data_IF_322997670936
#
_entry.id   IF_322997670936
#
_cell.length_a   1.000
_cell.length_b   1.000
_cell.length_c   1.000
_cell.angle_alpha   90.00
_cell.angle_beta   90.00
_cell.angle_gamma   90.00
#
_symmetry.space_group_name_H-M   'P 1'
#
loop_
_entity.id
_entity.type
_entity.pdbx_description
1 polymer ?
#
# COMPACT_ATOMS: atom_id res chain seq x y z
N UNK A 1 -18.38 -24.95 14.64
CA UNK A 1 -17.51 -25.18 13.68
C UNK A 1 -17.52 -26.62 12.81
N UNK A 2 -17.89 -26.13 11.62
CA UNK A 2 -17.69 -27.48 11.06
C UNK A 2 -16.85 -27.11 9.50
N UNK A 3 -15.84 -26.80 9.61
CA UNK A 3 -15.06 -26.47 8.85
C UNK A 3 -14.37 -27.77 7.99
N UNK A 4 -13.74 -27.79 7.12
CA UNK A 4 -13.18 -29.04 6.79
C UNK A 4 -13.56 -30.55 6.78
N UNK A 5 -14.58 -30.39 6.12
CA UNK A 5 -15.63 -31.51 5.65
C UNK A 5 -16.24 -31.86 4.66
N UNK A 6 -17.09 -32.70 4.32
CA UNK A 6 -17.97 -32.69 3.16
C UNK A 6 -18.96 -32.40 3.12
N UNK A 7 -19.24 -31.46 4.37
CA UNK A 7 -20.60 -31.50 4.33
C UNK A 7 -21.17 -30.52 2.92
N UNK A 8 -22.49 -30.97 2.04
CA UNK A 8 -23.35 -30.40 1.50
C UNK A 8 -24.81 -29.97 1.11
N UNK A 9 -25.15 -29.51 0.46
CA UNK A 9 -26.51 -29.07 0.60
C UNK A 9 -26.88 -27.43 0.96
N UNK A 10 -28.05 -26.93 1.34
CA UNK A 10 -28.21 -25.49 1.58
C UNK A 10 -27.98 -25.33 2.93
N UNK A 11 -27.43 -23.99 3.99
CA UNK A 11 -27.73 -23.76 5.05
C UNK A 11 -28.77 -23.37 5.37
N UNK A 12 -29.54 -24.43 6.44
CA UNK A 12 -30.53 -23.52 6.90
C UNK A 12 -30.85 -22.30 7.30
N UNK A 13 -32.27 -22.30 6.94
CA UNK A 13 -32.32 -20.58 8.01
C UNK A 13 -33.01 -20.47 9.28
N UNK A 14 -33.16 -21.68 9.71
CA UNK A 14 -33.20 -21.75 11.38
C UNK A 14 -31.80 -21.51 11.86
N UNK A 15 -30.40 -21.32 10.74
CA UNK A 15 -29.16 -20.76 11.74
C UNK A 15 -29.43 -19.80 12.29
N UNK A 16 -30.08 -18.53 11.08
CA UNK A 16 -30.08 -17.23 11.54
C UNK A 16 -30.97 -16.73 13.20
N UNK A 17 -31.93 -18.26 13.56
CA UNK A 17 -32.68 -17.93 14.41
C UNK A 17 -31.82 -18.44 16.26
N UNK A 18 -30.36 -18.93 16.17
CA UNK A 18 -29.51 -18.95 17.30
C UNK A 18 -29.32 -17.86 17.27
N UNK A 19 -29.82 -17.26 18.67
CA UNK A 19 -29.78 -15.57 18.80
C UNK A 19 -28.00 -15.31 19.61
N UNK A 20 -27.79 -16.47 20.50
CA UNK A 20 -26.42 -16.65 20.74
C UNK A 20 -24.96 -16.80 19.74
N UNK A 21 -25.39 -17.13 18.14
CA UNK A 21 -24.55 -17.57 17.58
C UNK A 21 -23.41 -16.13 17.44
N UNK A 22 -22.30 -16.93 17.82
CA UNK A 22 -20.68 -15.69 18.21
C UNK A 22 -20.42 -16.20 16.71
N UNK A 23 -19.62 -17.54 16.90
CA UNK A 23 -18.79 -18.05 15.59
C UNK A 23 -19.86 -18.94 14.75
N UNK A 24 -19.43 -18.75 13.32
CA UNK A 24 -20.00 -19.33 12.18
C UNK A 24 -18.72 -20.28 11.39
N UNK A 25 -18.30 -21.02 11.27
CA UNK A 25 -16.95 -21.51 10.49
C UNK A 25 -17.63 -22.65 9.83
N UNK A 26 -17.74 -22.32 8.38
CA UNK A 26 -18.76 -23.65 7.78
C UNK A 26 -17.21 -24.04 6.54
N UNK A 27 -16.18 -23.48 6.95
CA UNK A 27 -14.96 -23.25 5.70
C UNK A 27 -14.70 -24.38 4.73
N UNK A 28 -14.39 -25.02 3.94
CA UNK A 28 -13.75 -25.72 3.51
C UNK A 28 -14.67 -26.85 3.32
N UNK A 29 -15.81 -26.71 2.36
CA UNK A 29 -16.84 -27.88 2.04
C UNK A 29 -17.75 -27.51 1.06
N UNK A 30 -18.60 -28.40 0.77
CA UNK A 30 -19.45 -28.22 -0.58
C UNK A 30 -20.80 -27.67 -0.37
N UNK A 31 -20.59 -26.82 0.50
CA UNK A 31 -22.10 -26.17 1.19
C UNK A 31 -22.67 -25.38 -0.21
N UNK A 32 -23.79 -24.94 -0.94
CA UNK A 32 -24.18 -24.28 -1.95
C UNK A 32 -25.69 -23.34 -1.68
N UNK A 33 -25.69 -22.62 -2.46
CA UNK A 33 -27.03 -21.99 -2.62
C UNK A 33 -26.62 -20.14 -1.82
N UNK A 34 -27.64 -19.81 -1.09
CA UNK A 34 -27.38 -18.25 -0.86
C UNK A 34 -27.33 -18.17 0.83
N UNK A 35 -26.50 -16.78 1.34
CA UNK A 35 -26.41 -17.30 2.62
C UNK A 35 -27.57 -16.39 3.39
N UNK A 36 -28.00 -17.09 4.51
CA UNK A 36 -29.38 -16.73 5.22
C UNK A 36 -28.81 -15.39 5.59
N UNK A 37 -30.18 -14.66 6.05
CA UNK A 37 -29.94 -13.44 7.05
C UNK A 37 -29.55 -13.22 8.20
N UNK A 38 -28.17 -12.38 8.65
CA UNK A 38 -27.66 -12.75 10.04
C UNK A 38 -28.23 -11.33 10.55
N UNK A 39 -28.89 -10.73 9.81
CA UNK A 39 -29.37 -9.32 10.72
C UNK A 39 -29.75 -8.85 12.26
N UNK A 40 -30.45 -10.83 12.21
CA UNK A 40 -30.96 -10.90 13.99
C UNK A 40 -29.83 -11.46 14.78
N UNK A 41 -28.18 -12.00 14.31
CA UNK A 41 -27.26 -12.26 15.10
C UNK A 41 -26.22 -11.23 15.47
N UNK A 42 -27.23 -10.86 16.59
CA UNK A 42 -26.22 -9.32 17.23
C UNK A 42 -25.05 -9.88 17.65
N UNK A 43 -24.80 -11.15 17.82
CA UNK A 43 -23.49 -11.50 18.65
C UNK A 43 -22.28 -12.00 18.00
N UNK A 44 -22.59 -12.39 16.34
CA UNK A 44 -21.69 -12.75 15.08
C UNK A 44 -20.82 -11.81 15.27
N UNK A 45 -19.66 -12.21 15.15
CA UNK A 45 -18.70 -12.03 15.62
C UNK A 45 -17.82 -12.25 14.52
N UNK A 46 -17.60 -13.69 14.08
CA UNK A 46 -16.75 -14.14 13.36
C UNK A 46 -17.75 -15.19 11.96
N UNK A 47 -17.53 -15.29 11.07
CA UNK A 47 -18.21 -16.20 9.86
C UNK A 47 -17.14 -16.17 8.97
N UNK A 48 -16.70 -17.08 8.66
CA UNK A 48 -15.82 -17.98 7.42
C UNK A 48 -16.55 -18.93 7.36
N UNK A 49 -17.06 -18.98 5.63
CA UNK A 49 -17.72 -20.14 4.74
C UNK A 49 -16.94 -20.02 3.64
N UNK A 50 -15.80 -19.80 3.19
CA UNK A 50 -14.65 -19.61 2.72
C UNK A 50 -14.70 -21.37 1.75
N UNK A 51 -14.06 -21.13 0.33
CA UNK A 51 -14.31 -22.40 -0.01
C UNK A 51 -15.41 -23.36 -0.08
N UNK A 52 -16.00 -23.30 -0.80
CA UNK A 52 -17.38 -24.01 -0.98
C UNK A 52 -18.11 -23.35 -2.31
N UNK A 53 -19.09 -23.68 -2.48
CA UNK A 53 -20.11 -23.61 -3.59
C UNK A 53 -21.37 -22.32 -3.47
N UNK A 54 -20.96 -21.06 -2.35
CA UNK A 54 -22.25 -20.38 -2.39
C UNK A 54 -22.17 -19.26 -3.27
N UNK A 55 -23.53 -19.04 -3.84
CA UNK A 55 -23.89 -18.25 -4.85
C UNK A 55 -24.71 -17.21 -4.18
N UNK A 56 -25.38 -16.43 -5.82
CA UNK A 56 -26.02 -15.56 -5.27
C UNK A 56 -25.18 -13.94 -4.63
N UNK A 57 -26.18 -12.68 -4.03
CA UNK A 57 -25.72 -11.61 -3.60
C UNK A 57 -25.04 -11.65 -2.46
N UNK A 58 -23.63 -11.14 -1.97
CA UNK A 58 -23.29 -10.96 -0.68
C UNK A 58 -24.73 -10.70 0.19
N UNK A 59 -25.14 -10.47 1.32
CA UNK A 59 -26.59 -9.94 2.35
C UNK A 59 -25.61 -8.58 2.42
N UNK A 60 -26.68 -8.11 2.30
CA UNK A 60 -26.66 -6.26 2.66
C UNK A 60 -26.60 -6.08 4.15
N UNK A 61 -27.07 -6.79 4.98
CA UNK A 61 -27.42 -7.13 6.29
C UNK A 61 -26.62 -7.79 7.27
N UNK A 62 -25.40 -7.43 7.29
CA UNK A 62 -25.09 -8.35 8.63
C UNK A 62 -24.95 -7.40 9.79
N UNK A 63 -24.90 -7.25 10.79
CA UNK A 63 -24.74 -7.15 12.10
C UNK A 63 -23.20 -5.94 12.19
N UNK A 64 -23.60 -4.67 13.01
CA UNK A 64 -22.29 -4.10 12.51
C UNK A 64 -21.12 -4.46 12.67
N UNK A 65 -21.25 -5.25 14.00
CA UNK A 65 -19.79 -5.57 15.10
C UNK A 65 -19.07 -7.05 14.77
N UNK A 66 -19.18 -7.30 13.34
CA UNK A 66 -18.80 -8.06 12.53
C UNK A 66 -17.52 -7.70 12.62
N UNK A 67 -16.55 -8.93 13.14
CA UNK A 67 -14.58 -8.84 13.09
C UNK A 67 -14.51 -9.86 11.82
N UNK A 68 -14.71 -10.79 11.48
CA UNK A 68 -13.79 -11.56 10.47
C UNK A 68 -14.97 -11.71 9.47
N UNK A 69 -14.94 -11.52 8.24
CA UNK A 69 -15.79 -11.86 7.30
C UNK A 69 -14.88 -12.72 6.32
N UNK A 70 -14.77 -13.87 6.11
CA UNK A 70 -13.96 -14.63 5.14
C UNK A 70 -15.06 -15.43 4.20
N UNK A 71 -15.24 -15.02 3.09
CA UNK A 71 -15.92 -15.19 1.67
C UNK A 71 -15.47 -15.85 0.82
N UNK A 72 -13.96 -16.06 0.94
CA UNK A 72 -12.98 -16.47 -0.32
C UNK A 72 -13.45 -17.72 -0.91
N UNK A 73 -13.44 -18.20 -2.00
CA UNK A 73 -13.30 -19.02 -2.92
C UNK A 73 -14.77 -19.46 -2.98
N UNK A 74 -15.83 -18.55 -3.45
CA UNK A 74 -16.86 -18.94 -3.49
C UNK A 74 -17.63 -18.62 -5.04
N UNK A 75 -19.00 -18.55 -5.33
CA UNK A 75 -19.02 -18.37 -6.62
C UNK A 75 -20.31 -16.82 -6.31
N UNK A 76 -20.22 -15.96 -5.34
CA UNK A 76 -20.91 -14.95 -4.76
C UNK A 76 -21.20 -13.62 -6.73
N UNK A 77 -21.88 -13.61 -6.59
CA UNK A 77 -21.94 -12.26 -7.97
C UNK A 77 -22.61 -11.02 -7.37
N UNK A 78 -22.91 -10.17 -8.59
CA UNK A 78 -23.48 -8.93 -8.12
C UNK A 78 -22.43 -7.84 -6.97
N UNK A 79 -22.93 -6.18 -6.82
CA UNK A 79 -22.23 -5.28 -6.25
C UNK A 79 -21.29 -5.67 -5.11
N UNK A 80 -20.43 -5.26 -4.58
CA UNK A 80 -19.57 -5.58 -3.20
C UNK A 80 -21.06 -4.56 -1.94
N UNK A 81 -21.30 -5.41 -1.42
CA UNK A 81 -22.56 -4.58 -0.96
C UNK A 81 -21.75 -3.45 0.37
N UNK A 82 -22.52 -2.13 -0.34
CA UNK A 82 -21.93 -0.30 0.73
C UNK A 82 -22.19 -0.97 1.88
N UNK A 83 -22.57 -1.56 2.45
CA UNK A 83 -23.37 -1.55 4.23
C UNK A 83 -21.85 -2.50 4.39
N UNK A 84 -21.50 -3.08 3.94
CA UNK A 84 -19.82 -3.28 4.45
C UNK A 84 -18.61 -2.14 4.84
N UNK A 85 -19.38 -1.42 4.11
CA UNK A 85 -18.07 0.18 4.35
C UNK A 85 -18.47 0.57 5.65
N UNK A 86 -19.42 0.74 6.29
CA UNK A 86 -19.84 0.47 7.99
C UNK A 86 -19.58 -0.09 8.47
N UNK A 87 -18.99 -1.39 8.23
CA UNK A 87 -18.60 -1.79 9.60
C UNK A 87 -17.64 -1.54 10.04
N UNK A 88 -17.73 -0.85 11.59
CA UNK A 88 -16.50 -0.53 12.07
C UNK A 88 -15.78 -1.31 13.20
N UNK A 89 -15.80 -2.59 13.46
CA UNK A 89 -15.40 -3.79 14.11
C UNK A 89 -14.50 -4.38 12.75
N UNK A 90 -14.67 -4.60 11.59
CA UNK A 90 -14.57 -5.78 10.59
C UNK A 90 -12.89 -5.21 10.56
N UNK A 91 -12.46 -6.47 11.10
CA UNK A 91 -10.64 -6.52 11.57
C UNK A 91 -10.14 -7.50 10.14
N UNK A 92 -11.06 -8.51 9.58
CA UNK A 92 -10.61 -9.50 8.18
C UNK A 92 -11.98 -9.30 7.44
N UNK A 93 -11.30 -8.91 6.43
CA UNK A 93 -12.47 -9.12 5.16
C UNK A 93 -11.37 -9.90 3.85
N UNK A 94 -12.22 -10.93 3.66
CA UNK A 94 -11.69 -11.84 2.14
C UNK A 94 -12.63 -12.31 1.63
N UNK A 95 -13.06 -11.66 0.65
CA UNK A 95 -13.60 -12.03 0.01
C UNK A 95 -12.91 -12.59 -2.25
N UNK A 96 -12.13 -12.58 -1.75
CA UNK A 96 -10.84 -13.23 -3.09
C UNK A 96 -12.02 -14.81 -3.53
N UNK A 97 -11.03 -14.65 -4.95
CA UNK A 97 -11.66 -15.66 -5.63
C UNK A 97 -13.67 -16.11 -5.93
N UNK A 98 -14.18 -15.32 -6.20
CA UNK A 98 -15.83 -15.18 -6.46
C UNK A 98 -16.03 -13.75 -7.56
N UNK A 99 -17.21 -13.78 -8.07
CA UNK A 99 -17.83 -13.01 -9.32
C UNK A 99 -18.49 -11.72 -8.78
N UNK A 100 -17.62 -11.19 -7.04
CA UNK A 100 -18.46 -10.01 -7.09
C UNK A 100 -17.51 -9.20 -8.07
N UNK A 101 -18.59 -7.90 -8.56
CA UNK A 101 -17.79 -6.51 -8.70
C UNK A 101 -17.97 -5.70 -7.73
N UNK A 102 -16.53 -5.05 -7.73
CA UNK A 102 -16.22 -3.86 -6.40
C UNK A 102 -15.66 -2.67 -7.48
N UNK A 103 -16.59 -1.90 -7.81
CA UNK A 103 -16.66 -0.52 -8.95
C UNK A 103 -16.41 0.75 -8.17
N UNK A 104 -14.49 0.98 -8.27
CA UNK A 104 -14.01 2.06 -7.82
C UNK A 104 -13.90 3.46 -8.28
N UNK A 105 -14.96 4.08 -9.00
CA UNK A 105 -15.52 5.02 -9.95
C UNK A 105 -15.80 6.51 -9.07
N UNK A 106 -14.61 7.35 -8.82
CA UNK A 106 -14.65 8.58 -8.43
C UNK A 106 -14.99 8.64 -7.01
N UNK A 107 -13.35 8.92 -6.32
CA UNK A 107 -12.58 8.32 -5.11
C UNK A 107 -13.26 9.41 -3.76
N UNK A 108 -14.64 9.25 -3.74
CA UNK A 108 -15.60 9.77 -2.91
C UNK A 108 -16.03 8.68 -1.66
N UNK A 109 -16.63 7.69 -2.18
CA UNK A 109 -17.05 6.58 -1.49
C UNK A 109 -16.65 5.30 -1.33
N UNK A 110 -15.22 5.06 -0.90
CA UNK A 110 -14.83 4.38 -1.17
C UNK A 110 -15.02 3.58 0.62
N UNK A 111 -14.28 2.36 1.06
CA UNK A 111 -14.41 1.96 1.94
C UNK A 111 -14.17 2.76 3.42
N UNK A 112 -15.21 2.67 4.20
CA UNK A 112 -15.42 3.75 5.26
C UNK A 112 -14.14 4.12 6.11
N UNK A 113 -13.81 5.10 6.69
CA UNK A 113 -13.04 5.25 7.22
C UNK A 113 -12.92 6.25 8.62
N UNK A 114 -14.81 5.29 8.95
CA UNK A 114 -14.37 5.68 10.05
C UNK A 114 -14.13 4.87 11.27
N UNK A 115 -12.88 3.60 10.94
CA UNK A 115 -12.58 2.94 12.21
C UNK A 115 -10.90 2.65 11.31
N UNK A 116 -9.77 4.03 11.16
CA UNK A 116 -9.03 3.64 10.63
C UNK A 116 -7.41 2.75 11.02
N UNK A 117 -8.02 2.16 11.77
CA UNK A 117 -6.97 1.39 12.95
C UNK A 117 -7.28 -0.39 12.82
N UNK A 118 -8.12 -0.33 12.48
CA UNK A 118 -8.97 -2.11 12.73
C UNK A 118 -8.55 -3.19 11.59
N UNK A 119 -8.43 -2.65 10.41
CA UNK A 119 -8.24 -3.89 9.36
C UNK A 119 -7.14 -4.00 9.45
N UNK A 120 -7.00 -5.26 9.54
CA UNK A 120 -5.37 -6.45 9.61
C UNK A 120 -5.22 -6.86 8.00
N UNK A 121 -6.28 -7.19 7.61
CA UNK A 121 -6.04 -7.75 6.11
C UNK A 121 -7.26 -7.75 5.49
N UNK A 122 -6.89 -7.33 3.96
CA UNK A 122 -8.07 -6.76 3.00
C UNK A 122 -7.45 -7.36 1.69
N UNK A 123 -8.17 -8.72 1.23
CA UNK A 123 -8.03 -9.57 0.05
C UNK A 123 -9.14 -9.27 -1.02
N UNK A 124 -9.06 -8.42 -2.03
CA UNK A 124 -9.90 -8.11 -3.19
C UNK A 124 -9.08 -8.83 -4.70
N UNK A 125 -8.01 -10.03 -4.59
CA UNK A 125 -7.91 -10.40 -5.30
C UNK A 125 -9.03 -11.25 -6.54
N UNK A 126 -8.84 -11.49 -8.17
CA UNK A 126 -9.32 -12.48 -8.90
C UNK A 126 -10.88 -11.50 -8.95
N UNK A 127 -10.90 -10.16 -8.57
CA UNK A 127 -12.12 -9.76 -9.34
C UNK A 127 -12.82 -9.13 -9.89
N UNK A 128 -11.78 -9.16 -11.29
CA UNK A 128 -11.93 -8.16 -11.95
C UNK A 128 -12.14 -7.04 -12.20
N UNK A 129 -11.45 -6.15 -11.22
CA UNK A 129 -11.43 -4.67 -10.63
C UNK A 129 -11.09 -3.74 -11.43
N UNK A 130 -11.91 -3.03 -11.74
CA UNK A 130 -11.24 -1.54 -13.03
C UNK A 130 -11.32 -0.54 -12.43
N UNK A 131 -10.38 0.29 -12.69
CA UNK A 131 -10.26 1.95 -12.37
C UNK A 131 -8.88 1.93 -11.72
N UNK A 132 -8.57 3.27 -11.26
CA UNK A 132 -7.74 3.27 -10.49
C UNK A 132 -7.79 2.99 -8.79
N UNK A 133 -6.54 2.59 -8.39
CA UNK A 133 -6.57 2.46 -7.05
C UNK A 133 -7.09 3.95 -6.22
N UNK A 134 -7.68 4.30 -5.27
CA UNK A 134 -8.27 5.19 -4.80
C UNK A 134 -7.75 5.39 -3.41
N UNK A 135 -7.36 6.92 -3.80
CA UNK A 135 -6.46 7.63 -2.77
C UNK A 135 -6.95 7.12 -0.77
N UNK A 136 -8.40 7.11 -0.65
CA UNK A 136 -8.80 6.48 0.21
C UNK A 136 -8.18 5.47 0.94
N UNK A 137 -7.40 4.57 0.06
CA UNK A 137 -7.00 3.12 0.25
C UNK A 137 -6.27 3.45 1.67
N UNK A 138 -4.98 4.37 1.30
CA UNK A 138 -4.09 5.17 1.89
C UNK A 138 -4.57 5.73 3.39
N UNK A 139 -6.01 5.61 3.96
CA UNK A 139 -6.47 5.95 5.34
C UNK A 139 -6.70 4.39 6.02
N UNK A 140 -6.74 3.41 5.32
CA UNK A 140 -6.73 2.63 6.50
C UNK A 140 -5.55 2.12 7.33
N UNK A 141 -5.03 2.88 8.00
CA UNK A 141 -3.88 2.84 8.81
C UNK A 141 -3.58 1.68 9.76
N UNK A 142 -4.36 1.09 9.84
CA UNK A 142 -4.61 -0.75 10.72
C UNK A 142 -3.62 -1.54 9.87
N UNK A 143 -4.20 -1.72 8.70
CA UNK A 143 -3.47 -2.86 7.69
C UNK A 143 -2.51 -3.32 7.43
N UNK A 144 -2.50 -4.23 7.75
CA UNK A 144 -1.41 -5.22 8.12
C UNK A 144 -1.08 -5.51 6.25
N UNK A 145 -1.92 -6.70 5.96
CA UNK A 145 -1.80 -7.26 4.49
C UNK A 145 -3.11 -6.91 3.73
N UNK A 146 -2.18 -6.22 2.61
CA UNK A 146 -3.11 -5.94 1.21
C UNK A 146 -2.61 -6.86 -0.18
N UNK A 147 -4.02 -7.43 -0.64
CA UNK A 147 -3.73 -8.24 -1.50
C UNK A 147 -5.16 -7.79 -2.27
N UNK A 148 -4.46 -7.14 -3.90
CA UNK A 148 -5.23 -6.67 -4.82
C UNK A 148 -5.00 -6.80 -6.35
N UNK A 149 -4.30 -8.35 -6.29
CA UNK A 149 -3.56 -8.69 -7.65
C UNK A 149 -4.67 -9.30 -8.31
N UNK A 150 -4.10 -9.76 -9.70
CA UNK A 150 -5.25 -10.45 -10.41
C UNK A 150 -6.09 -9.82 -10.88
N UNK A 151 -6.27 -8.54 -10.81
CA UNK A 151 -7.61 -7.30 -11.24
C UNK A 151 -6.95 -6.70 -12.83
N UNK A 152 -7.91 -5.83 -13.42
CA UNK A 152 -7.56 -4.84 -14.50
C UNK A 152 -7.75 -3.86 -13.80
N UNK A 153 -6.86 -3.36 -12.96
CA UNK A 153 -6.75 -1.73 -12.32
C UNK A 153 -5.11 -1.45 -13.18
N UNK A 154 -5.94 -0.18 -13.51
CA UNK A 154 -4.87 0.88 -13.81
C UNK A 154 -4.31 2.23 -13.50
N UNK A 155 -3.68 2.96 -14.52
CA UNK A 155 -3.15 3.97 -13.50
C UNK A 155 -1.94 4.10 -12.65
N UNK A 156 -1.62 5.10 -11.95
CA UNK A 156 -0.27 4.94 -10.84
C UNK A 156 -0.48 4.16 -9.88
N UNK A 157 0.45 3.83 -9.27
CA UNK A 157 0.19 3.20 -7.62
C UNK A 157 0.85 4.26 -6.73
N UNK A 158 -0.17 4.62 -5.87
CA UNK A 158 -0.36 6.25 -5.22
C UNK A 158 0.53 6.11 -4.18
N UNK A 159 0.85 7.45 -3.71
CA UNK A 159 1.95 8.20 -2.83
C UNK A 159 1.29 7.58 -1.58
N UNK A 160 -0.33 7.71 -1.14
CA UNK A 160 -0.89 7.10 0.03
C UNK A 160 -1.08 6.01 0.18
N UNK A 161 -0.59 4.84 -0.43
CA UNK A 161 -0.20 3.91 -0.04
C UNK A 161 1.38 4.07 0.78
N UNK A 162 2.42 4.59 0.77
CA UNK A 162 3.38 4.56 1.76
C UNK A 162 2.59 5.25 2.75
N UNK A 163 1.81 5.07 3.38
CA UNK A 163 1.26 6.00 4.49
C UNK A 163 0.06 4.96 5.51
N UNK A 164 0.63 4.04 5.02
CA UNK A 164 0.21 2.87 5.80
C UNK A 164 1.17 2.11 6.71
N UNK A 165 1.07 2.78 7.62
CA UNK A 165 2.36 2.23 8.37
C UNK A 165 2.61 1.17 9.50
N UNK A 166 1.78 0.56 9.26
CA UNK A 166 1.13 -1.24 9.75
C UNK A 166 1.71 -2.20 9.01
N UNK A 167 1.82 -1.99 7.26
CA UNK A 167 1.48 -2.57 6.49
C UNK A 167 2.69 -3.53 6.14
N UNK A 168 2.24 -5.13 6.47
CA UNK A 168 3.27 -6.17 6.30
C UNK A 168 3.42 -7.04 5.16
N UNK A 169 2.34 -6.79 4.47
CA UNK A 169 2.70 -7.53 3.40
C UNK A 169 1.71 -6.33 1.95
N UNK A 170 2.01 -6.19 1.00
CA UNK A 170 1.32 -5.61 -0.25
C UNK A 170 1.54 -6.51 -1.64
N UNK A 171 0.02 -6.78 -2.25
CA UNK A 171 0.65 -7.85 -3.32
C UNK A 171 -0.44 -6.67 -4.26
N UNK A 172 0.14 -6.29 -5.20
CA UNK A 172 -0.34 -5.93 -6.30
C UNK A 172 0.08 -6.31 -7.72
N UNK A 173 0.39 -7.87 -8.01
CA UNK A 173 0.53 -8.45 -9.19
C UNK A 173 -0.57 -8.68 -9.81
N UNK A 174 -0.30 -8.68 -11.27
CA UNK A 174 -0.90 -9.01 -11.96
C UNK A 174 -2.46 -7.99 -12.69
N UNK A 175 -1.66 -6.50 -12.36
CA UNK A 175 -2.63 -5.35 -12.67
C UNK A 175 -2.13 -4.96 -14.32
N UNK A 176 -2.41 -3.91 -14.67
CA UNK A 176 -2.12 -2.97 -15.72
C UNK A 176 -1.64 -1.50 -15.27
N UNK A 177 -0.90 -1.49 -13.99
CA UNK A 177 -0.43 -0.46 -13.07
C UNK A 177 0.64 0.48 -14.14
N UNK A 178 0.73 1.41 -14.54
CA UNK A 178 1.71 2.18 -14.84
C UNK A 178 2.29 3.52 -13.77
N UNK A 179 3.60 4.12 -14.70
CA UNK A 179 4.23 4.58 -13.71
C UNK A 179 5.33 3.81 -12.38
N UNK A 180 5.88 4.94 -11.50
CA UNK A 180 6.48 4.66 -10.96
C UNK A 180 5.95 3.77 -9.27
N UNK A 181 7.40 3.56 -9.12
CA UNK A 181 6.43 2.55 -7.73
C UNK A 181 7.11 3.76 -6.74
N UNK A 182 6.06 4.01 -6.08
CA UNK A 182 6.03 5.17 -4.87
C UNK A 182 7.47 5.26 -4.27
N UNK A 183 8.47 6.16 -3.51
CA UNK A 183 9.16 6.24 -2.86
C UNK A 183 8.56 6.19 -1.52
N UNK A 184 7.60 6.76 -1.20
CA UNK A 184 7.04 6.34 -0.16
C UNK A 184 6.70 5.20 0.53
N UNK A 185 6.81 4.04 -0.42
CA UNK A 185 6.94 3.02 -0.10
C UNK A 185 8.08 2.15 1.17
N UNK A 186 8.91 2.82 0.64
CA UNK A 186 10.39 2.99 1.50
C UNK A 186 10.17 3.05 3.34
N UNK A 187 9.27 4.15 3.30
CA UNK A 187 8.86 4.60 4.69
C UNK A 187 8.29 3.60 5.72
N UNK A 188 7.21 2.43 5.12
CA UNK A 188 6.74 1.38 5.36
C UNK A 188 7.36 0.71 6.29
N UNK A 189 8.14 0.84 8.06
CA UNK A 189 9.19 0.40 8.55
C UNK A 189 8.40 -1.33 8.89
N UNK A 190 7.65 -1.36 8.31
CA UNK A 190 6.66 -3.11 9.08
C UNK A 190 6.61 -4.02 7.85
N UNK A 191 6.69 -3.47 6.25
CA UNK A 191 6.72 -4.39 4.98
C UNK A 191 7.25 -5.17 5.00
N UNK A 192 7.26 -6.26 4.82
CA UNK A 192 8.20 -7.38 4.61
C UNK A 192 8.12 -8.06 3.31
N UNK A 193 7.14 -8.35 2.61
CA UNK A 193 6.42 -8.83 1.12
C UNK A 193 5.95 -7.35 0.23
N UNK A 194 6.34 -7.43 -0.94
CA UNK A 194 6.16 -6.27 -1.72
C UNK A 194 5.70 -6.77 -3.51
N UNK A 195 4.52 -7.42 -3.38
CA UNK A 195 4.79 -8.10 -4.94
C UNK A 195 3.98 -6.72 -5.71
N UNK A 196 4.61 -6.25 -7.21
CA UNK A 196 4.30 -5.66 -7.83
C UNK A 196 4.60 -6.18 -9.67
N UNK A 197 4.64 -7.43 -9.42
CA UNK A 197 5.57 -8.13 -10.57
C UNK A 197 3.80 -8.08 -11.53
N UNK A 198 4.17 -8.23 -12.89
CA UNK A 198 2.94 -8.27 -14.08
C UNK A 198 2.22 -7.23 -14.13
N UNK A 199 2.71 -5.94 -14.33
CA UNK A 199 2.25 -4.79 -14.54
C UNK A 199 3.08 -4.46 -15.50
N UNK A 200 2.89 -2.76 -15.81
CA UNK A 200 3.61 -1.46 -16.85
C UNK A 200 4.47 -0.71 -16.09
N UNK A 201 4.89 -1.15 -15.04
CA UNK A 201 5.63 0.07 -14.11
C UNK A 201 7.19 0.08 -14.95
N UNK A 202 7.60 1.48 -14.60
CA UNK A 202 9.10 1.62 -14.94
C UNK A 202 9.54 2.42 -13.84
N UNK A 203 10.98 3.13 -14.62
CA UNK A 203 12.21 3.25 -13.65
C UNK A 203 12.31 2.66 -12.37
N UNK A 204 13.21 2.88 -11.60
CA UNK A 204 13.81 2.65 -10.78
C UNK A 204 12.88 2.18 -9.10
N UNK A 205 13.34 1.00 -8.58
CA UNK A 205 13.06 0.71 -7.87
C UNK A 205 13.12 1.94 -6.72
N UNK A 206 12.61 1.85 -5.70
CA UNK A 206 13.05 2.52 -4.62
C UNK A 206 13.39 1.96 -3.52
N UNK A 207 14.61 3.02 -2.97
CA UNK A 207 15.59 2.25 -1.79
C UNK A 207 15.28 3.00 -0.77
N UNK A 208 15.70 2.33 0.59
CA UNK A 208 15.99 2.99 1.91
C UNK A 208 14.95 1.97 2.76
N UNK A 209 15.01 2.10 3.58
CA UNK A 209 13.97 0.91 4.60
C UNK A 209 14.09 -0.51 4.53
N UNK A 210 12.80 -1.28 4.33
CA UNK A 210 12.72 -2.21 3.76
C UNK A 210 12.78 -2.48 2.35
N UNK A 211 12.69 -1.61 1.97
CA UNK A 211 13.17 -1.84 0.37
C UNK A 211 14.32 -2.48 -0.16
N UNK A 212 14.88 -2.05 0.59
CA UNK A 212 16.69 -2.66 0.67
C UNK A 212 16.27 -4.19 0.70
N UNK A 213 15.81 -4.68 1.36
CA UNK A 213 15.47 -6.27 2.06
C UNK A 213 15.16 -7.02 0.86
N UNK A 214 14.14 -6.14 0.01
CA UNK A 214 13.23 -6.77 -1.17
C UNK A 214 14.19 -7.33 -2.25
N UNK A 215 14.97 -7.99 -2.09
CA UNK A 215 15.63 -8.90 -2.73
C UNK A 215 15.59 -10.02 -4.42
N UNK A 216 14.42 -10.69 -3.84
CA UNK A 216 13.67 -11.04 -5.03
C UNK A 216 13.00 -10.86 -5.81
N UNK A 217 13.86 -11.11 -7.38
CA UNK A 217 13.32 -10.82 -8.10
C UNK A 217 12.26 -10.81 -9.07
N UNK A 218 11.57 -12.16 -8.13
CA UNK A 218 10.02 -11.95 -8.86
C UNK A 218 8.84 -11.24 -8.91
N UNK A 219 9.47 -10.35 -7.34
CA UNK A 219 8.35 -9.40 -6.93
C UNK A 219 8.51 -8.29 -7.93
N UNK A 220 8.55 -8.20 -8.43
CA UNK A 220 9.14 -7.19 -9.15
C UNK A 220 9.50 -7.48 -11.01
N UNK A 221 9.09 -8.55 -11.42
CA UNK A 221 8.86 -9.77 -12.27
C UNK A 221 8.17 -9.22 -13.45
N UNK A 222 8.14 -9.36 -14.70
CA UNK A 222 7.27 -9.16 -15.85
C UNK A 222 7.07 -7.18 -16.10
N UNK A 223 7.59 -6.30 -15.40
CA UNK A 223 8.22 -5.06 -15.77
C UNK A 223 8.78 -4.63 -16.57
N UNK A 224 8.98 -4.26 -17.98
CA UNK A 224 9.98 -4.39 -18.80
C UNK A 224 11.41 -3.23 -18.89
N UNK A 225 10.54 -1.84 -17.87
CA UNK A 225 11.33 -0.67 -17.61
C UNK A 225 11.38 -0.63 -16.51
N UNK A 226 11.66 -1.47 -15.29
CA UNK A 226 12.35 -1.18 -14.01
C UNK A 226 13.25 -1.85 -13.95
N UNK A 227 14.48 -1.13 -13.33
CA UNK A 227 15.47 -1.06 -12.99
C UNK A 227 15.80 -0.73 -11.79
N UNK A 228 16.80 -1.18 -10.93
CA UNK A 228 17.66 -0.77 -9.37
C UNK A 228 18.30 -2.20 -8.90
N UNK A 229 18.81 -2.00 -7.70
CA UNK A 229 19.61 -3.07 -6.79
C UNK A 229 18.70 -4.64 -6.61
N UNK A 230 17.37 -4.02 -6.33
CA UNK A 230 16.63 -5.32 -5.67
C UNK A 230 16.45 -6.52 -6.99
N UNK A 231 16.57 -6.04 -8.52
CA UNK A 231 16.33 -7.14 -9.61
C UNK A 231 17.92 -6.66 -10.18
N UNK A 232 18.60 -6.52 -9.63
CA UNK A 232 20.17 -6.51 -10.31
C UNK A 232 20.38 -6.23 -11.81
N UNK A 233 19.64 -5.11 -11.85
CA UNK A 233 19.34 -3.48 -13.28
C UNK A 233 19.87 -2.74 -13.64
N UNK A 234 20.52 -2.55 -13.90
CA UNK A 234 21.25 -0.83 -13.51
C UNK A 234 20.68 -0.35 -14.32
N UNK A 235 20.44 1.13 -13.67
CA UNK A 235 19.47 2.20 -14.67
C UNK A 235 20.03 3.06 -15.22
N UNK A 236 19.54 3.55 -16.26
CA UNK A 236 20.00 3.70 -17.52
C UNK A 236 20.57 5.56 -16.80
N UNK A 237 20.17 6.39 -15.91
CA UNK A 237 20.87 7.65 -15.11
C UNK A 237 22.08 7.01 -14.53
N UNK A 238 22.19 6.05 -14.54
CA UNK A 238 23.90 5.53 -14.05
C UNK A 238 25.11 5.16 -15.49
N UNK A 239 24.02 4.98 -16.01
CA UNK A 239 24.99 4.93 -18.14
C UNK A 239 25.19 6.05 -18.75
N UNK A 240 25.03 7.39 -17.68
CA UNK A 240 25.29 8.62 -18.71
C UNK A 240 26.68 9.16 -17.95
N UNK A 241 27.52 9.20 -18.62
CA UNK A 241 29.24 9.44 -18.38
C UNK A 241 28.77 11.12 -18.42
N UNK A 242 28.19 11.69 -17.68
CA UNK A 242 28.61 12.85 -16.99
C UNK A 242 30.39 11.92 -16.60
N UNK A 243 30.96 12.18 -17.07
CA UNK A 243 32.26 13.31 -16.87
C UNK A 243 31.88 14.50 -16.76
N UNK A 244 31.66 14.84 -15.96
CA UNK A 244 32.02 15.83 -14.56
C UNK A 244 33.85 15.95 -15.19
N UNK A 245 34.25 16.02 -16.10
CA UNK A 245 35.22 17.09 -16.48
C UNK A 245 35.15 18.20 -15.27
N UNK A 246 35.53 17.54 -14.10
CA UNK A 246 35.79 18.51 -13.29
C UNK A 246 37.17 19.44 -13.81
N UNK A 247 37.20 20.43 -14.67
CA UNK A 247 38.42 21.02 -14.63
C UNK A 247 38.89 21.82 -13.56
N UNK A 248 39.59 20.88 -13.16
CA UNK A 248 40.25 20.97 -11.75
C UNK A 248 40.64 22.32 -11.75
N UNK A 249 40.25 23.82 -12.24
CA UNK A 249 42.02 24.51 -12.40
C UNK A 249 41.33 26.06 -12.41
N UNK A 250 39.76 26.14 -12.61
CA UNK A 250 39.24 27.67 -12.32
C UNK A 250 38.63 28.84 -11.52
N UNK A 251 38.45 27.92 -10.23
CA UNK A 251 37.44 28.57 -8.86
C UNK A 251 38.20 29.02 -7.99
N UNK A 252 39.55 28.70 -8.02
CA UNK A 252 40.60 29.11 -6.53
C UNK A 252 41.05 30.02 -6.48
N UNK A 253 41.08 31.07 -7.67
CA UNK A 253 41.84 32.23 -7.66
C UNK A 253 40.91 33.56 -6.95
N UNK A 254 40.16 33.13 -6.08
CA UNK A 254 39.32 34.20 -5.14
C UNK A 254 40.12 33.86 -3.80
N UNK A 255 41.36 34.19 -3.67
CA UNK A 255 42.21 33.92 -3.09
C UNK A 255 41.81 34.64 -1.24
N UNK A 256 41.33 33.81 -0.42
CA UNK A 256 41.43 34.50 0.77
C UNK A 256 42.61 35.18 1.32
N UNK A 257 43.61 34.66 1.25
CA UNK A 257 45.04 35.36 1.42
C UNK A 257 45.39 36.34 0.67
N UNK A 258 44.86 37.09 -0.37
CA UNK A 258 44.59 38.56 -0.82
C UNK A 258 44.41 39.50 -0.03
N UNK A 259 43.24 38.93 0.75
CA UNK A 259 42.35 39.34 1.83
C UNK A 259 42.85 39.78 2.94
N UNK A 260 43.69 38.73 3.50
CA UNK A 260 44.59 39.06 4.70
C UNK A 260 45.89 40.06 4.29
N UNK A 261 46.23 40.01 3.04
CA UNK A 261 47.20 40.33 2.97
C UNK A 261 47.11 42.39 3.02
N UNK A 262 46.21 42.19 2.12
CA UNK A 262 45.20 44.07 2.16
C UNK A 262 44.85 44.57 2.93
N UNK A 263 44.54 43.62 3.95
CA UNK A 263 44.16 44.33 5.45
C UNK A 263 45.58 44.86 6.32
N UNK A 264 46.25 43.97 6.07
CA UNK A 264 47.31 43.77 7.10
C UNK A 264 47.67 45.31 6.10
N UNK A 265 48.80 45.19 5.21
CA UNK A 265 48.97 46.48 4.66
C UNK A 265 48.40 47.77 4.64
N UNK A 266 47.04 47.36 4.44
CA UNK A 266 46.31 48.50 5.04
C UNK A 266 46.25 49.70 5.84
N UNK A 267 46.13 48.76 7.28
CA UNK A 267 46.50 49.15 8.48
C UNK A 267 47.87 49.39 9.22
N UNK A 268 48.76 49.29 8.14
CA UNK A 268 49.75 49.63 8.78
C UNK A 268 50.41 50.81 7.58
N UNK A 269 49.70 51.11 6.35
CA UNK A 269 49.70 52.78 6.10
C UNK A 269 49.00 53.75 7.19
N UNK A 270 47.47 53.02 7.65
CA UNK A 270 47.09 54.17 8.56
C UNK A 270 47.69 54.47 9.55
N UNK A 271 48.01 53.71 10.16
CA UNK A 271 49.11 53.78 11.40
C UNK A 271 50.22 54.89 11.12
N UNK A 272 50.79 54.63 10.13
CA UNK A 272 51.73 55.26 9.41
C UNK A 272 51.35 56.73 9.65
N UNK A 273 50.30 57.20 8.64
CA UNK A 273 49.71 58.21 8.65
C UNK A 273 49.14 58.71 10.15
N UNK A 274 49.06 58.01 10.87
CA UNK A 274 48.51 58.76 11.78
C UNK A 274 49.36 59.02 12.85
N UNK A 275 50.75 58.35 12.93
CA UNK A 275 51.86 58.86 13.70
C UNK A 275 52.66 60.29 12.92
N UNK A 276 52.45 60.01 11.40
CA UNK A 276 52.96 61.40 10.62
C UNK A 276 51.77 62.56 10.70
N UNK A 277 50.93 62.34 11.21
CA UNK A 277 49.76 63.87 11.17
C UNK A 277 49.85 64.15 12.70
N UNK A 278 50.66 63.68 13.50
CA UNK A 278 50.78 64.45 15.08
C UNK A 278 49.24 63.95 16.01
N UNK A 279 48.09 62.80 15.47
CA UNK A 279 47.41 62.62 15.87
C UNK A 279 47.04 61.89 17.25
N UNK A 280 48.84 61.06 17.71
CA UNK A 280 49.09 60.54 19.02
C UNK A 280 49.88 61.65 19.99
N UNK A 281 49.03 62.44 20.93
CA UNK A 281 49.29 63.05 21.40
C UNK A 281 49.69 62.45 22.83
N UNK A 282 50.66 62.02 23.44
CA UNK A 282 50.58 60.91 25.14
C UNK A 282 49.69 61.78 25.89
#
# INVERSE_FOLDING_TARGET
MLAENNFSGKVPHSISNIYRLQLLDLSSNRIFGNLPDFSYNVFLGYIDISSNEFSGEIPTKFYQDIEILALGENTFTGNFPRNLTYMSHLKHLDIHDNKITVNWKKSKQGLSSHNLELYSLLDLSMKQLFGEIPASLGRLKGLKLLNISHNILHGNVLISLGDLKRLESLDLSHNKLLGLIPQSLAKLQQLSVSDVSNNKLTSKIPVGGQMDTMNDPNFFANNSLLCGMQIRVPCLEELSPTKHLKDENKERWFLWEGVEIGYSFGFLITVGILYHTKYFIL
#
